data_IF_473184466864
#
_entry.id   IF_473184466864
#
_cell.length_a   1.000
_cell.length_b   1.000
_cell.length_c   1.000
_cell.angle_alpha   90.00
_cell.angle_beta   90.00
_cell.angle_gamma   90.00
#
_symmetry.space_group_name_H-M   'P 1'
#
loop_
_entity.id
_entity.type
_entity.pdbx_description
1 polymer ?
#
# COMPACT_ATOMS: atom_id res chain seq x y z
N UNK A 1 -3.52 -16.30 -11.73
CA UNK A 1 -4.26 -14.99 -12.66
C UNK A 1 -3.01 -13.79 -12.35
N UNK A 2 -2.24 -13.54 -13.49
CA UNK A 2 -0.97 -12.21 -13.12
C UNK A 2 -1.97 -11.14 -13.58
N UNK A 3 -2.40 -10.59 -14.12
CA UNK A 3 -3.69 -9.66 -14.45
C UNK A 3 -4.44 -9.04 -13.23
N UNK A 4 -4.36 -9.58 -11.88
CA UNK A 4 -4.68 -9.04 -10.83
C UNK A 4 -3.78 -9.35 -9.57
N UNK A 5 -2.67 -9.41 -10.57
CA UNK A 5 -1.45 -9.05 -9.49
C UNK A 5 -1.11 -7.61 -9.35
N UNK A 6 -0.61 -6.57 -8.74
CA UNK A 6 -0.53 -5.02 -9.23
C UNK A 6 0.48 -4.71 -7.77
N UNK A 7 1.69 -4.40 -8.53
CA UNK A 7 2.32 -3.81 -7.79
C UNK A 7 2.38 -1.62 -7.74
N UNK A 8 2.83 -1.63 -6.67
CA UNK A 8 2.51 -0.01 -6.57
C UNK A 8 4.02 0.65 -5.95
N UNK A 9 4.54 1.69 -6.69
CA UNK A 9 5.68 1.99 -6.15
C UNK A 9 6.89 1.49 -6.65
N UNK A 10 7.10 0.64 -7.79
CA UNK A 10 8.31 0.25 -8.05
C UNK A 10 9.43 1.20 -8.55
N UNK A 11 10.33 1.04 -8.33
CA UNK A 11 11.73 1.59 -8.90
C UNK A 11 13.05 0.70 -8.53
N UNK A 12 14.21 1.80 -8.98
CA UNK A 12 15.24 1.05 -9.09
C UNK A 12 15.30 0.21 -10.70
N UNK A 13 16.88 -0.52 -10.66
CA UNK A 13 16.83 -1.02 -11.85
C UNK A 13 16.56 -2.51 -12.19
N UNK A 14 16.21 -3.32 -10.76
CA UNK A 14 15.60 -4.61 -10.78
C UNK A 14 14.29 -4.52 -10.34
N UNK A 15 13.58 -5.71 -11.53
CA UNK A 15 14.22 -7.21 -11.94
C UNK A 15 14.88 -7.25 -13.45
N UNK A 16 15.26 -7.38 -13.93
CA UNK A 16 16.53 -7.53 -14.97
C UNK A 16 15.08 -7.93 -16.39
N UNK A 17 15.57 -7.21 -17.40
CA UNK A 17 14.39 -7.46 -18.65
C UNK A 17 13.53 -8.62 -19.16
N UNK A 18 14.25 -9.97 -18.78
CA UNK A 18 13.52 -11.24 -18.93
C UNK A 18 12.71 -11.24 -18.16
N UNK A 19 12.85 -10.77 -16.58
CA UNK A 19 11.78 -10.66 -15.63
C UNK A 19 10.78 -10.13 -15.88
N UNK A 20 10.96 -8.67 -16.13
CA UNK A 20 10.14 -7.83 -16.90
C UNK A 20 9.48 -8.29 -18.06
N UNK A 21 9.64 -8.86 -19.11
CA UNK A 21 8.97 -9.65 -20.24
C UNK A 21 7.98 -10.94 -19.60
N UNK A 22 8.07 -11.48 -18.69
CA UNK A 22 7.41 -12.46 -18.03
C UNK A 22 6.60 -12.03 -17.89
N UNK A 23 6.83 -11.45 -16.51
CA UNK A 23 5.58 -10.65 -15.71
C UNK A 23 4.37 -10.05 -16.75
N UNK A 24 5.30 -9.29 -17.91
CA UNK A 24 4.08 -8.47 -18.85
C UNK A 24 3.69 -9.72 -19.44
N UNK A 25 3.88 -10.89 -19.74
CA UNK A 25 3.00 -12.34 -20.11
C UNK A 25 1.83 -12.43 -19.62
N UNK A 26 2.40 -12.82 -18.09
CA UNK A 26 1.30 -12.61 -17.34
C UNK A 26 0.02 -12.06 -16.86
N UNK A 27 0.39 -11.07 -17.63
CA UNK A 27 -0.54 -9.74 -17.59
C UNK A 27 -0.55 -8.87 -16.50
N UNK A 28 0.64 -8.75 -15.96
CA UNK A 28 1.10 -8.27 -14.38
C UNK A 28 0.77 -6.53 -14.56
N UNK A 29 0.11 -5.82 -13.76
CA UNK A 29 0.49 -4.52 -13.46
C UNK A 29 1.46 -3.79 -12.45
N UNK A 30 1.95 -3.09 -13.00
CA UNK A 30 3.23 -2.30 -12.06
C UNK A 30 3.33 -1.04 -12.53
N UNK A 31 3.08 -0.33 -11.42
CA UNK A 31 2.85 1.14 -10.60
C UNK A 31 4.49 1.75 -10.44
N UNK A 32 4.96 2.63 -11.67
CA UNK A 32 6.73 3.07 -11.26
C UNK A 32 6.14 4.17 -10.41
N UNK A 33 6.86 4.80 -9.52
CA UNK A 33 7.05 6.05 -8.86
C UNK A 33 7.31 6.97 -9.70
N UNK A 34 7.57 6.76 -11.01
CA UNK A 34 7.77 8.09 -12.44
C UNK A 34 6.39 8.01 -12.41
N UNK A 35 5.71 6.93 -12.94
CA UNK A 35 4.38 7.22 -13.27
C UNK A 35 2.88 7.77 -11.71
N UNK A 36 3.44 7.00 -10.45
CA UNK A 36 3.12 8.05 -9.26
C UNK A 36 3.26 9.71 -9.26
N UNK A 37 4.62 9.72 -9.80
CA UNK A 37 4.87 11.24 -9.46
C UNK A 37 4.12 11.98 -10.31
N UNK A 38 3.55 11.27 -11.95
CA UNK A 38 2.96 11.94 -12.95
C UNK A 38 1.69 12.28 -12.40
N UNK A 39 0.84 10.96 -12.08
CA UNK A 39 -0.47 11.13 -12.20
C UNK A 39 -1.02 11.35 -10.78
N UNK A 40 -0.44 10.94 -9.45
CA UNK A 40 -0.64 11.22 -8.57
C UNK A 40 -1.04 9.96 -7.78
N UNK A 41 -0.53 9.67 -6.69
CA UNK A 41 -0.99 8.07 -5.66
C UNK A 41 -2.56 7.90 -5.95
N UNK A 42 -3.17 8.92 -5.75
CA UNK A 42 -4.88 8.52 -5.24
C UNK A 42 -5.27 7.83 -6.63
N UNK A 43 -4.47 8.80 -8.05
CA UNK A 43 -5.16 8.05 -9.39
C UNK A 43 -4.72 6.93 -9.60
N UNK A 44 -3.64 6.39 -9.13
CA UNK A 44 -2.76 5.09 -9.18
C UNK A 44 -3.44 4.05 -8.47
N UNK A 45 -4.21 4.19 -7.17
CA UNK A 45 -4.73 3.74 -6.63
C UNK A 45 -6.41 2.96 -7.18
N UNK A 46 -7.01 4.83 -7.46
CA UNK A 46 -8.38 4.35 -7.94
C UNK A 46 -8.54 3.47 -9.29
N UNK A 47 -7.20 3.33 -9.91
CA UNK A 47 -7.46 2.31 -11.23
C UNK A 47 -7.12 1.07 -10.74
N UNK A 48 -5.41 0.76 -9.87
CA UNK A 48 -5.89 -0.42 -9.25
C UNK A 48 -6.70 -0.97 -8.48
N UNK A 49 -7.48 -0.42 -7.57
CA UNK A 49 -9.40 -0.95 -7.31
C UNK A 49 -10.06 -1.21 -7.98
N UNK A 50 -9.93 -0.78 -9.18
CA UNK A 50 -10.64 -1.34 -10.39
C UNK A 50 -10.69 -2.30 -11.22
N UNK A 51 -9.47 -2.67 -11.18
CA UNK A 51 -8.46 -3.78 -11.93
C UNK A 51 -8.08 -5.02 -10.89
N UNK A 52 -8.03 -4.97 -9.59
CA UNK A 52 -8.04 -5.48 -8.40
C UNK A 52 -9.62 -5.90 -8.60
N UNK A 53 -10.69 -5.48 -8.37
CA UNK A 53 -12.31 -6.09 -8.20
C UNK A 53 -12.78 -6.61 -8.92
N UNK A 54 -12.17 -6.41 -10.40
CA UNK A 54 -12.92 -6.85 -11.64
C UNK A 54 -12.90 -8.08 -11.30
N UNK A 55 -13.82 -8.89 -11.12
CA UNK A 55 -13.98 -9.87 -11.50
C UNK A 55 -13.50 -11.29 -10.34
N UNK A 56 -13.18 -10.10 -8.87
CA UNK A 56 -12.54 -10.67 -7.62
C UNK A 56 -13.48 -9.92 -6.24
N UNK A 57 -13.84 -11.24 -5.30
CA UNK A 57 -14.84 -11.22 -4.46
C UNK A 57 -13.75 -10.65 -3.36
N UNK A 58 -12.43 -10.51 -3.38
CA UNK A 58 -11.46 -10.32 -2.12
C UNK A 58 -9.73 -9.62 -2.54
N UNK A 59 -9.59 -8.72 -1.76
CA UNK A 59 -8.00 -8.75 -2.02
C UNK A 59 -7.23 -9.01 -1.01
N UNK A 60 -5.62 -9.67 -1.14
CA UNK A 60 -4.73 -9.64 -0.66
C UNK A 60 -3.81 -8.45 -0.78
N UNK A 61 -3.20 -7.79 0.56
CA UNK A 61 -2.60 -6.73 0.42
C UNK A 61 -1.44 -7.03 1.35
N UNK A 62 -0.21 -7.16 0.18
CA UNK A 62 1.42 -7.30 1.09
C UNK A 62 1.72 -6.14 0.93
N UNK A 63 2.37 -5.63 2.12
CA UNK A 63 2.99 -4.42 2.45
C UNK A 63 4.90 -4.71 2.38
N UNK A 64 5.76 -4.41 1.52
CA UNK A 64 6.96 -4.50 1.71
C UNK A 64 7.30 -2.99 2.40
N UNK A 65 8.02 -2.79 3.11
CA UNK A 65 8.41 -1.07 3.84
C UNK A 65 9.50 -0.87 3.09
N UNK A 66 10.03 -1.61 1.95
CA UNK A 66 11.12 -0.92 1.29
C UNK A 66 10.75 -0.32 -0.47
N UNK A 67 9.28 -0.03 0.03
CA UNK A 67 8.58 0.63 -0.96
C UNK A 67 8.91 2.43 -0.62
N UNK A 68 8.98 2.41 0.77
CA UNK A 68 9.08 3.80 1.49
C UNK A 68 10.56 4.07 1.14
N UNK A 69 10.65 5.65 1.00
CA UNK A 69 12.14 6.04 1.34
C UNK A 69 12.76 5.77 2.55
N UNK A 70 14.11 5.40 2.00
CA UNK A 70 15.06 5.26 3.28
C UNK A 70 15.49 6.03 4.31
N UNK A 71 14.87 7.47 4.17
CA UNK A 71 14.91 8.09 4.99
C UNK A 71 13.69 8.17 5.76
N UNK A 72 12.81 7.60 5.80
CA UNK A 72 11.78 7.00 6.78
C UNK A 72 11.57 5.42 7.36
N UNK A 73 12.46 4.44 6.19
CA UNK A 73 12.27 3.06 6.48
C UNK A 73 13.67 2.59 6.06
N UNK A 74 15.21 3.44 7.05
CA UNK A 74 16.26 2.70 7.30
C UNK A 74 16.42 0.81 7.23
N UNK A 75 15.71 0.76 7.74
CA UNK A 75 15.83 -0.99 8.29
C UNK A 75 15.02 -1.44 7.58
N UNK A 76 15.02 -1.93 6.24
CA UNK A 76 14.95 -3.51 4.89
C UNK A 76 16.29 -3.22 4.57
N UNK A 77 16.43 -4.66 3.76
CA UNK A 77 16.95 -5.52 3.51
C UNK A 77 18.20 -4.64 1.94
N UNK A 78 16.88 -3.74 1.23
CA UNK A 78 16.69 -3.33 -0.26
C UNK A 78 16.71 -1.98 -0.23
N UNK A 79 17.13 -0.85 0.81
CA UNK A 79 16.84 0.21 0.64
C UNK A 79 17.25 1.18 -0.88
N UNK A 80 16.10 1.93 -1.82
CA UNK A 80 16.19 2.45 -2.29
C UNK A 80 15.42 3.85 -2.72
N UNK A 81 16.59 4.90 -3.14
CA UNK A 81 16.05 6.45 -3.01
C UNK A 81 14.63 6.69 -3.68
N UNK A 82 14.28 7.54 -3.43
CA UNK A 82 12.90 8.10 -3.79
C UNK A 82 11.45 7.56 -3.88
N UNK A 83 11.58 6.65 -2.80
CA UNK A 83 10.48 5.79 -2.47
C UNK A 83 8.58 6.74 -2.04
N UNK A 84 7.93 6.23 -1.64
CA UNK A 84 6.85 7.05 -0.98
C UNK A 84 7.52 7.61 0.26
N UNK A 85 6.89 8.79 0.89
CA UNK A 85 6.67 9.02 2.28
C UNK A 85 6.40 8.12 3.08
N UNK A 86 6.47 7.94 4.21
CA UNK A 86 5.77 7.13 5.30
C UNK A 86 4.46 7.98 5.31
N UNK A 87 3.90 8.74 5.62
CA UNK A 87 2.29 9.67 5.37
C UNK A 87 2.00 8.98 4.07
N UNK A 88 2.70 8.56 2.94
CA UNK A 88 1.74 8.14 1.42
C UNK A 88 1.57 6.73 1.92
N UNK A 89 2.29 6.23 2.40
CA UNK A 89 2.22 4.59 2.45
C UNK A 89 0.97 4.75 3.71
N UNK A 90 0.89 4.84 4.77
CA UNK A 90 -0.05 5.26 5.87
C UNK A 90 -1.42 5.11 5.58
N UNK A 91 -1.65 6.35 4.30
CA UNK A 91 -2.73 6.71 3.60
C UNK A 91 -3.27 5.85 2.85
N UNK A 92 -2.55 4.97 1.77
CA UNK A 92 -2.93 4.34 0.91
C UNK A 92 -3.46 2.79 1.64
N UNK A 93 -2.71 2.32 2.29
CA UNK A 93 -2.83 1.16 3.41
C UNK A 93 -4.24 1.48 4.17
N UNK A 94 -4.53 2.65 4.99
CA UNK A 94 -5.94 3.11 5.12
C UNK A 94 -7.04 2.66 4.39
N UNK A 95 -6.69 3.41 2.88
CA UNK A 95 -7.45 3.21 1.99
C UNK A 95 -7.99 2.11 1.59
N UNK A 96 -7.09 1.40 0.99
CA UNK A 96 -7.15 -0.07 0.63
C UNK A 96 -7.84 -0.70 1.47
N UNK A 97 -7.79 -0.91 2.74
CA UNK A 97 -8.41 -1.19 3.65
C UNK A 97 -9.74 -0.97 3.81
N UNK A 98 -10.37 0.20 3.90
CA UNK A 98 -11.15 0.74 3.96
C UNK A 98 -12.55 0.71 2.45
N UNK A 99 -12.02 0.58 1.42
CA UNK A 99 -12.49 0.37 0.42
C UNK A 99 -13.08 -0.67 -0.14
N UNK A 100 -11.66 -1.58 0.17
CA UNK A 100 -11.63 -2.61 -0.60
C UNK A 100 -12.25 -4.16 0.22
N UNK A 101 -12.49 -4.96 0.02
CA UNK A 101 -12.92 -6.22 0.66
C UNK A 101 -11.71 -7.02 0.99
N UNK A 102 -10.49 -6.30 1.63
CA UNK A 102 -9.29 -7.01 1.95
C UNK A 102 -9.64 -8.54 2.85
N UNK A 103 -9.31 -9.21 2.64
CA UNK A 103 -9.37 -10.69 2.72
C UNK A 103 -8.23 -11.32 3.96
N UNK A 104 -6.71 -10.72 3.52
CA UNK A 104 -5.83 -10.93 4.48
C UNK A 104 -4.74 -9.78 4.09
N UNK A 105 -3.83 -9.73 5.18
CA UNK A 105 -2.24 -8.91 5.21
C UNK A 105 -1.45 -9.29 5.65
N UNK A 106 -0.07 -8.99 4.68
CA UNK A 106 1.15 -8.92 5.48
C UNK A 106 1.92 -7.96 5.50
N UNK A 107 2.54 -7.69 6.34
CA UNK A 107 3.92 -6.98 6.55
C UNK A 107 5.18 -7.38 6.75
N UNK A 108 6.13 -6.61 5.36
CA UNK A 108 7.15 -7.70 5.17
C UNK A 108 8.59 -6.43 5.40
N UNK A 109 9.86 -7.50 5.05
CA UNK A 109 11.14 -6.84 4.82
C UNK A 109 11.53 -5.55 6.24
N UNK A 110 10.61 -5.68 7.36
CA UNK A 110 11.25 -4.85 8.30
C UNK A 110 12.67 -5.77 9.15
N UNK A 111 13.85 -4.99 8.93
CA UNK A 111 14.81 -5.51 9.38
C UNK A 111 15.53 -4.83 10.43
N UNK A 112 15.11 -5.72 11.33
CA UNK A 112 15.69 -4.73 12.84
C UNK A 112 17.54 -4.88 12.62
N UNK A 113 18.16 -5.00 12.49
CA UNK A 113 19.52 -5.07 12.43
C UNK A 113 20.22 -3.88 11.19
N UNK A 114 19.23 -3.56 10.37
CA UNK A 114 19.24 -2.19 10.15
C UNK A 114 19.04 -1.19 9.92
N UNK A 115 17.76 -0.84 10.92
CA UNK A 115 16.82 -0.01 11.36
C UNK A 115 17.67 0.64 12.64
N UNK A 116 17.21 2.00 12.57
CA UNK A 116 17.62 3.04 13.63
C UNK A 116 16.10 3.43 14.00
N UNK A 117 16.58 3.78 15.91
CA UNK A 117 15.74 3.87 16.95
C UNK A 117 13.91 3.69 16.07
N UNK A 118 14.52 1.84 16.21
CA UNK A 118 12.88 1.90 15.88
C UNK A 118 12.44 2.31 14.48
N UNK A 119 12.52 3.36 13.73
CA UNK A 119 12.14 4.14 12.82
C UNK A 119 11.18 3.20 12.00
N UNK A 120 11.58 2.09 11.28
CA UNK A 120 11.26 1.02 10.34
C UNK A 120 10.47 0.25 11.15
N UNK A 121 10.32 -0.54 12.34
CA UNK A 121 9.22 -1.37 13.18
C UNK A 121 8.36 -0.23 13.94
N UNK A 122 8.56 0.88 14.08
CA UNK A 122 7.50 1.72 14.35
C UNK A 122 6.77 2.30 13.48
N UNK A 123 7.31 2.17 11.69
CA UNK A 123 6.42 2.24 10.60
C UNK A 123 5.54 0.73 10.17
N UNK A 124 6.12 0.30 10.70
CA UNK A 124 5.28 -1.29 10.07
C UNK A 124 4.49 -1.60 11.15
N UNK A 125 4.64 -1.28 12.30
CA UNK A 125 3.60 -1.23 13.36
C UNK A 125 2.31 -0.08 13.21
N UNK A 126 2.33 0.61 12.72
CA UNK A 126 1.58 1.80 12.21
C UNK A 126 0.97 1.56 10.91
N UNK A 127 1.62 0.82 10.12
CA UNK A 127 0.72 -0.13 8.98
C UNK A 127 -0.11 -0.87 9.29
N UNK A 128 0.40 -1.96 10.53
CA UNK A 128 -0.62 -2.52 10.78
C UNK A 128 -1.98 -2.02 11.37
N UNK A 129 -1.88 -1.10 12.62
CA UNK A 129 -2.57 0.13 12.95
C UNK A 129 -3.99 0.42 11.99
N UNK A 130 -3.32 1.35 10.53
CA UNK A 130 -4.14 1.88 9.52
C UNK A 130 -4.89 0.72 8.95
N UNK A 131 -4.38 -0.64 8.68
CA UNK A 131 -5.34 -1.34 7.90
C UNK A 131 -5.82 -2.03 8.95
N UNK A 132 -5.67 -2.20 10.13
CA UNK A 132 -7.31 -2.50 10.93
C UNK A 132 -7.89 -1.75 11.35
N UNK A 133 -7.44 -0.60 11.53
CA UNK A 133 -8.50 0.81 11.56
C UNK A 133 -9.52 1.13 10.06
N UNK A 134 -9.03 0.42 9.13
CA UNK A 134 -9.42 0.67 7.61
C UNK A 134 -10.79 0.07 7.75
N UNK A 135 -10.65 -1.71 8.00
CA UNK A 135 -11.70 -2.49 8.17
C UNK A 135 -12.55 -2.40 9.08
N UNK A 136 -12.23 -2.16 10.16
CA UNK A 136 -12.98 -1.82 11.43
C UNK A 136 -14.01 -0.80 10.70
N UNK A 137 -13.70 0.09 10.40
CA UNK A 137 -14.29 1.32 9.59
C UNK A 137 -15.28 1.32 8.90
N UNK A 138 -14.68 0.19 7.67
CA UNK A 138 -15.93 -0.17 6.64
C UNK A 138 -17.00 -1.31 7.34
N UNK A 139 -15.84 -1.82 8.09
CA UNK A 139 -17.60 -3.06 8.56
C UNK A 139 -18.21 -2.62 9.37
N UNK A 140 -17.95 -1.03 10.30
CA UNK A 140 -18.75 -0.26 10.89
C UNK A 140 -20.23 0.41 10.03
N UNK A 141 -19.63 1.01 8.96
CA UNK A 141 -19.93 1.50 8.06
C UNK A 141 -21.50 0.70 7.52
N UNK A 142 -20.56 -0.20 6.74
CA UNK A 142 -21.81 -1.19 6.34
C UNK A 142 -22.63 -1.57 7.12
N UNK A 143 -22.39 -2.01 8.36
CA UNK A 143 -23.57 -1.92 9.10
C UNK A 143 -24.36 -0.84 9.76
N UNK A 144 -24.20 -0.16 9.80
CA UNK A 144 -24.74 0.87 9.94
C UNK A 144 -25.34 2.30 9.44
N UNK A 145 -25.06 1.81 8.07
CA UNK A 145 -25.31 3.08 6.52
C UNK A 145 -24.39 3.78 6.55
N UNK A 146 -23.38 4.22 7.29
CA UNK A 146 -22.60 5.30 7.55
C UNK A 146 -21.36 5.21 6.48
N UNK A 147 -20.98 6.37 6.29
CA UNK A 147 -19.60 6.76 5.41
C UNK A 147 -18.91 7.99 5.91
N UNK A 148 -17.20 7.32 6.68
CA UNK A 148 -16.30 8.06 7.03
C UNK A 148 -16.23 9.32 6.04
N UNK A 149 -15.93 10.86 6.84
CA UNK A 149 -15.75 11.23 6.10
C UNK A 149 -14.43 12.23 6.91
N UNK A 150 -12.93 12.25 6.09
CA UNK A 150 -11.86 12.55 6.54
C UNK A 150 -11.89 14.17 6.65
N UNK A 151 -12.66 14.66 6.22
CA UNK A 151 -12.51 16.56 6.68
C UNK A 151 -13.38 16.54 7.53
N UNK A 152 -13.88 15.49 8.41
CA UNK A 152 -14.90 15.87 9.79
C UNK A 152 -14.10 15.99 10.92
N UNK A 153 -13.96 17.23 11.49
CA UNK A 153 -13.56 17.42 12.36
C UNK A 153 -13.61 16.55 14.17
N UNK A 154 -12.15 16.30 14.39
CA UNK A 154 -12.33 14.90 15.70
C UNK A 154 -13.38 14.72 16.75
N UNK A 155 -13.81 16.61 17.17
CA UNK A 155 -14.70 16.85 18.00
C UNK A 155 -15.43 17.09 17.80
N UNK A 156 -16.40 16.95 16.60
CA UNK A 156 -17.49 17.31 16.19
C UNK A 156 -19.01 16.50 16.11
N UNK A 157 -19.14 17.02 17.59
CA UNK A 157 -20.59 16.13 17.75
C UNK A 157 -20.17 15.54 19.55
N UNK A 158 -19.34 15.85 20.16
CA UNK A 158 -18.70 14.91 21.41
C UNK A 158 -19.45 15.92 22.30
#
# INVERSE_FOLDING_TARGET
RGDRFLQIGLRGYWPEPETLEWMAQQGMRSYEMTEIGARGLDAVLDQAFAIALDDCDAVFLSVDVDVVDPGSAPGTGTPEPGGLSARQLLDAVRRICYELPVAGMDVVEVSPPFDHADITALLGNRVVLEALSGMARRKQDNSTGGTWNPMQPLLDGR
#
